data_IF_295271985108
#
_entry.id   IF_295271985108
#
_cell.length_a   1.000
_cell.length_b   1.000
_cell.length_c   1.000
_cell.angle_alpha   90.00
_cell.angle_beta   90.00
_cell.angle_gamma   90.00
#
_symmetry.space_group_name_H-M   'P 1'
#
loop_
_entity.id
_entity.type
_entity.pdbx_description
1 polymer ?
#
# COMPACT_ATOMS: atom_id res chain seq x y z
N UNK A 1 14.47 -3.87 -4.07
CA UNK A 1 13.13 -3.03 -4.42
C UNK A 1 13.99 -1.81 -4.41
N UNK A 2 13.59 -0.65 -5.30
CA UNK A 2 14.18 0.51 -4.59
C UNK A 2 12.90 1.53 -4.20
N UNK A 3 12.72 1.30 -2.86
CA UNK A 3 11.72 2.82 -2.80
C UNK A 3 11.63 3.90 -3.25
N UNK A 4 10.27 4.53 -3.93
CA UNK A 4 10.52 5.35 -4.75
C UNK A 4 10.14 6.49 -4.06
N UNK A 5 9.61 6.11 -3.15
CA UNK A 5 7.91 7.38 -1.90
C UNK A 5 6.88 7.56 -2.25
N UNK A 6 5.98 7.61 -1.51
CA UNK A 6 4.48 8.02 -1.98
C UNK A 6 4.30 9.22 -2.58
N UNK A 7 3.20 8.61 -3.67
CA UNK A 7 2.73 10.15 -4.06
C UNK A 7 1.50 10.59 -3.73
N UNK A 8 1.61 11.34 -3.48
CA UNK A 8 0.13 12.41 -2.53
C UNK A 8 -1.22 13.43 -3.22
N UNK A 9 -2.07 13.22 -3.12
CA UNK A 9 -3.19 14.03 -3.74
C UNK A 9 -2.84 15.49 -2.64
N UNK A 10 -2.60 16.58 -3.34
CA UNK A 10 -2.36 17.67 -2.76
C UNK A 10 -3.56 19.20 -3.73
N UNK A 11 -4.32 19.60 -3.34
CA UNK A 11 -5.15 20.33 -3.83
C UNK A 11 -5.58 20.19 -5.52
N UNK A 12 -5.87 18.92 -5.64
CA UNK A 12 -5.90 17.60 -6.71
C UNK A 12 -5.32 17.61 -7.82
N UNK A 13 -4.10 18.11 -7.36
CA UNK A 13 -2.67 17.95 -8.35
C UNK A 13 -1.95 16.48 -7.71
N UNK A 14 -1.51 15.38 -8.41
CA UNK A 14 -0.34 14.12 -7.60
C UNK A 14 1.12 14.91 -7.59
N UNK A 15 1.21 14.99 -6.33
CA UNK A 15 2.82 15.19 -5.99
C UNK A 15 3.26 14.21 -5.79
N UNK A 16 4.38 13.92 -6.63
CA UNK A 16 5.23 12.96 -6.66
C UNK A 16 6.31 13.22 -6.26
N UNK A 17 7.37 12.39 -5.05
CA UNK A 17 8.45 12.81 -4.60
C UNK A 17 9.68 12.30 -5.93
N UNK A 18 10.68 13.19 -5.33
CA UNK A 18 11.77 12.99 -5.87
C UNK A 18 12.44 11.84 -6.77
N UNK A 19 12.51 11.16 -6.05
CA UNK A 19 12.32 9.23 -5.93
C UNK A 19 11.79 8.70 -7.50
N UNK A 20 10.55 9.72 -7.91
CA UNK A 20 10.00 9.05 -8.78
C UNK A 20 10.80 9.33 -10.10
N UNK A 21 11.88 10.85 -10.75
CA UNK A 21 12.67 11.16 -11.47
C UNK A 21 13.72 10.29 -12.24
N UNK A 22 13.97 9.03 -11.59
CA UNK A 22 14.37 7.92 -12.37
C UNK A 22 14.00 7.17 -12.79
N UNK A 23 12.33 6.99 -12.62
CA UNK A 23 12.07 6.24 -13.38
C UNK A 23 12.01 5.83 -14.68
N UNK A 24 12.33 4.71 -15.69
CA UNK A 24 12.36 4.65 -17.02
C UNK A 24 10.82 4.58 -17.90
N UNK A 25 11.38 5.71 -18.53
CA UNK A 25 10.01 6.45 -19.44
C UNK A 25 9.40 4.92 -20.29
N UNK A 26 7.97 4.83 -20.05
CA UNK A 26 7.41 3.78 -20.28
C UNK A 26 7.11 2.37 -19.57
N UNK A 27 7.20 2.30 -18.71
CA UNK A 27 7.07 1.53 -17.73
C UNK A 27 5.86 1.69 -17.02
N UNK A 28 4.90 0.54 -17.39
CA UNK A 28 3.44 0.34 -16.82
C UNK A 28 3.63 0.41 -14.94
N UNK A 29 2.76 1.16 -14.25
CA UNK A 29 2.51 0.47 -13.02
C UNK A 29 1.22 0.88 -12.75
N UNK A 30 0.73 -0.43 -11.73
CA UNK A 30 -0.71 -0.19 -10.99
C UNK A 30 -0.75 0.92 -9.64
N UNK A 31 -1.49 2.03 -9.59
CA UNK A 31 -1.95 2.47 -8.66
C UNK A 31 -3.04 2.19 -7.65
N UNK A 32 -2.52 2.54 -6.49
CA UNK A 32 -3.14 2.00 -5.87
C UNK A 32 -3.24 3.18 -4.45
N UNK A 33 -4.56 4.05 -4.10
CA UNK A 33 -5.01 4.66 -3.36
C UNK A 33 -5.22 4.00 -2.00
N UNK A 34 -4.40 4.55 -0.57
CA UNK A 34 -4.15 4.25 0.64
C UNK A 34 -4.62 5.30 1.56
N UNK A 35 -5.73 5.98 1.76
CA UNK A 35 -5.33 6.89 2.90
C UNK A 35 -5.86 8.50 2.20
N UNK A 36 -5.86 8.57 1.41
CA UNK A 36 -5.68 9.67 0.53
C UNK A 36 -4.02 9.58 -0.35
N UNK A 37 -3.13 8.55 -0.03
CA UNK A 37 -1.38 8.47 -0.68
C UNK A 37 -1.66 7.50 -1.45
N UNK A 38 -1.19 7.81 -2.57
CA UNK A 38 -0.88 7.21 -4.08
C UNK A 38 0.40 5.92 -3.57
N UNK A 39 -0.07 4.83 -4.15
CA UNK A 39 1.42 3.88 -4.38
C UNK A 39 1.50 3.35 -5.45
N UNK A 40 2.42 3.60 -6.25
CA UNK A 40 2.88 2.93 -7.53
C UNK A 40 3.52 1.41 -7.38
N UNK A 41 2.55 0.56 -7.77
CA UNK A 41 3.22 -0.57 -7.95
C UNK A 41 3.94 -1.31 -9.22
N UNK A 42 4.83 -2.28 -9.31
CA UNK A 42 5.36 -2.73 -10.64
C UNK A 42 3.69 -3.97 -11.23
N UNK A 43 3.72 -3.59 -12.15
CA UNK A 43 2.11 -3.91 -12.81
C UNK A 43 3.28 -5.72 -13.37
N UNK A 44 2.26 -6.50 -13.45
CA UNK A 44 0.96 -6.78 -12.79
C UNK A 44 0.95 -6.88 -11.45
N UNK A 45 -0.06 -6.49 -10.79
CA UNK A 45 -0.06 -7.09 -9.13
C UNK A 45 -0.50 -8.25 -9.06
N UNK A 46 -0.28 -8.73 -8.27
CA UNK A 46 -0.30 -10.34 -7.76
C UNK A 46 -2.25 -10.24 -6.83
N UNK A 47 -3.23 -9.77 -7.10
CA UNK A 47 -4.35 -9.92 -6.80
C UNK A 47 -4.91 -11.04 -5.98
N UNK A 48 -4.51 -12.13 -6.25
CA UNK A 48 -5.21 -13.21 -5.62
C UNK A 48 -3.96 -13.48 -4.16
N UNK A 49 -2.78 -13.52 -4.56
CA UNK A 49 -1.75 -13.11 -3.05
C UNK A 49 -2.19 -11.83 -2.40
N UNK A 50 -2.44 -10.83 -2.99
CA UNK A 50 -2.62 -9.80 -2.02
C UNK A 50 -4.01 -9.47 -1.55
N UNK A 51 -4.82 -10.71 -1.98
CA UNK A 51 -6.41 -11.06 -1.45
C UNK A 51 -5.95 -11.89 -0.28
N UNK A 52 -4.91 -13.17 -0.47
CA UNK A 52 -4.77 -13.75 0.62
C UNK A 52 -3.77 -13.32 2.33
N UNK A 53 -3.13 -11.93 1.73
CA UNK A 53 -2.39 -11.35 2.48
C UNK A 53 -3.52 -10.45 3.77
N UNK A 54 -4.29 -9.56 2.79
CA UNK A 54 -5.57 -8.88 3.66
C UNK A 54 -6.18 -9.95 4.69
N UNK A 55 -7.00 -11.24 4.09
CA UNK A 55 -7.19 -12.01 4.86
C UNK A 55 -6.64 -12.11 6.00
N UNK A 56 -5.50 -12.77 6.13
CA UNK A 56 -4.52 -13.30 7.20
C UNK A 56 -4.20 -12.09 7.85
N UNK A 57 -3.80 -10.43 7.48
CA UNK A 57 -3.79 -9.68 8.51
C UNK A 57 -4.83 -9.45 9.50
N UNK A 58 -6.53 -9.52 8.31
CA UNK A 58 -7.20 -9.35 9.37
C UNK A 58 -8.00 -10.18 10.22
N UNK A 59 -7.63 -11.37 10.14
CA UNK A 59 -7.08 -12.89 11.38
C UNK A 59 -6.44 -12.19 12.27
N UNK A 60 -5.07 -11.93 12.27
CA UNK A 60 -4.52 -11.85 13.01
C UNK A 60 -4.89 -10.45 13.58
N UNK A 61 -5.13 -9.67 13.59
CA UNK A 61 -5.61 -8.16 14.16
C UNK A 61 -6.79 -8.51 14.96
N UNK A 62 -7.61 -9.43 14.60
CA UNK A 62 -8.90 -10.32 15.11
C UNK A 62 -8.27 -10.67 16.48
N UNK A 63 -7.56 -11.99 16.51
CA UNK A 63 -7.14 -12.52 17.17
C UNK A 63 -6.41 -12.18 18.20
N UNK A 64 -5.49 -10.88 17.92
CA UNK A 64 -4.54 -9.93 18.82
C UNK A 64 -5.43 -8.88 19.53
N UNK A 65 -6.95 -8.46 18.97
CA UNK A 65 -7.74 -7.77 19.66
C UNK A 65 -8.62 -8.62 20.70
N UNK A 66 -8.70 -10.12 20.77
CA UNK A 66 -9.42 -10.63 21.47
C UNK A 66 -8.10 -11.02 22.48
N UNK A 67 -6.62 -11.42 22.41
CA UNK A 67 -6.01 -11.55 23.55
C UNK A 67 -5.71 -10.56 24.06
N UNK A 68 -5.55 -9.06 23.68
CA UNK A 68 -6.22 -7.88 24.86
C UNK A 68 -7.06 -7.34 25.58
N UNK A 69 -8.16 -7.96 24.89
CA UNK A 69 -9.59 -8.30 26.20
C UNK A 69 -9.42 -8.65 27.03
N UNK A 70 -8.73 -10.04 26.53
CA UNK A 70 -8.56 -11.19 27.18
C UNK A 70 -7.48 -10.40 29.10
N UNK A 71 -6.99 -9.70 28.63
CA UNK A 71 -5.90 -9.11 29.33
C UNK A 71 -6.15 -7.57 30.35
N UNK A 72 -7.49 -7.19 29.98
CA UNK A 72 -7.84 -6.27 30.58
C UNK A 72 -8.85 -6.76 31.39
N UNK A 73 -9.22 -8.02 31.90
CA UNK A 73 -9.87 -8.03 32.97
C UNK A 73 -9.38 -8.90 34.19
#
# INVERSE_FOLDING_TARGET
MKYLGIARKEKGNIVMPDGFRDIEEGRTYEAIEIGGDILLAPAPLDRERLAKIAQLAGRSIEEHRKSLQGLAG
#
